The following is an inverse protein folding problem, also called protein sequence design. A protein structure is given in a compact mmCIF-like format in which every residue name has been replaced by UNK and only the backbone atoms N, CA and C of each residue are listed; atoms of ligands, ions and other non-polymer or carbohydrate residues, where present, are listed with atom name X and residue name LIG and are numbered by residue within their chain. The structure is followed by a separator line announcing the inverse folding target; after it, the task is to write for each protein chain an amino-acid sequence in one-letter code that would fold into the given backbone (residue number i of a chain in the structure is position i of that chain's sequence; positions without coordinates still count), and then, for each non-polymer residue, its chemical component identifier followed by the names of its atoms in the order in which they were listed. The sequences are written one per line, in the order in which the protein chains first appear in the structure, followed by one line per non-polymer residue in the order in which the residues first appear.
data_IF_574170536985
#
_entry.id   IF_574170536985
#
_cell.length_a   1.000
_cell.length_b   1.000
_cell.length_c   1.000
_cell.angle_alpha   90.00
_cell.angle_beta   90.00
_cell.angle_gamma   90.00
#
_symmetry.space_group_name_H-M   'P 1'
#
loop_
_entity.id
_entity.type
_entity.pdbx_description
1 polymer ?
#
# COMPACT_ATOMS: atom_id res chain seq x y z
N UNK A 1 -31.65 -9.99 -6.86
CA UNK A 1 -33.28 -9.58 -7.80
C UNK A 1 -32.23 -7.58 -7.61
N UNK A 2 -32.11 -8.05 -9.05
CA UNK A 2 -31.20 -6.46 -9.53
C UNK A 2 -32.53 -5.25 -8.81
N UNK A 3 -32.17 -4.16 -8.62
CA UNK A 3 -32.60 -3.14 -8.55
C UNK A 3 -33.24 -1.96 -9.50
N UNK A 4 -32.52 -2.11 -10.68
CA UNK A 4 -32.85 -1.46 -11.90
C UNK A 4 -32.28 -2.10 -13.11
N UNK A 5 -32.84 -1.86 -14.23
CA UNK A 5 -31.88 -2.25 -15.76
C UNK A 5 -30.74 -1.82 -15.76
N UNK A 6 -30.02 -0.83 -15.06
CA UNK A 6 -28.45 -0.61 -15.35
C UNK A 6 -27.59 -1.50 -15.05
N UNK A 7 -28.50 -1.88 -13.67
CA UNK A 7 -27.41 -2.27 -12.52
C UNK A 7 -27.42 -3.91 -13.67
N UNK A 8 -28.65 -4.78 -14.22
CA UNK A 8 -28.55 -5.59 -14.69
C UNK A 8 -27.75 -5.70 -16.08
N UNK A 9 -27.70 -4.45 -16.58
CA UNK A 9 -27.03 -5.06 -18.01
C UNK A 9 -26.09 -5.10 -17.41
N UNK A 10 -25.23 -3.98 -16.79
CA UNK A 10 -24.01 -4.35 -16.49
C UNK A 10 -23.29 -4.88 -15.83
N UNK A 11 -23.86 -5.81 -15.45
CA UNK A 11 -23.75 -7.34 -14.12
C UNK A 11 -23.48 -8.19 -15.41
N UNK A 12 -25.02 -8.25 -16.57
CA UNK A 12 -24.54 -9.48 -17.59
C UNK A 12 -23.53 -9.38 -18.42
N UNK A 13 -22.93 -7.53 -18.90
CA UNK A 13 -22.10 -7.77 -19.49
C UNK A 13 -20.55 -7.83 -18.99
N UNK A 14 -20.57 -7.75 -17.65
CA UNK A 14 -19.42 -8.18 -16.70
C UNK A 14 -18.79 -9.89 -17.03
N UNK A 15 -20.25 -10.47 -16.81
CA UNK A 15 -20.27 -11.91 -16.87
C UNK A 15 -19.99 -12.49 -18.29
N UNK A 16 -20.43 -11.54 -19.29
CA UNK A 16 -19.87 -11.92 -20.63
C UNK A 16 -18.22 -11.73 -21.46
N UNK A 17 -18.11 -10.64 -20.67
CA UNK A 17 -16.25 -10.29 -21.00
C UNK A 17 -15.67 -11.16 -19.84
N UNK A 18 -15.91 -11.84 -18.86
CA UNK A 18 -15.14 -12.66 -18.00
C UNK A 18 -15.54 -14.53 -18.64
N UNK A 19 -16.76 -14.79 -19.64
CA UNK A 19 -16.74 -15.83 -20.12
C UNK A 19 -15.56 -15.20 -21.41
N UNK A 20 -15.25 -14.27 -22.40
CA UNK A 20 -14.33 -14.32 -23.40
C UNK A 20 -13.58 -14.31 -22.32
N UNK A 21 -12.56 -13.96 -21.57
CA UNK A 21 -11.26 -13.99 -20.61
C UNK A 21 -10.83 -15.26 -20.16
N UNK A 22 -12.06 -16.39 -20.29
CA UNK A 22 -11.84 -17.74 -20.03
C UNK A 22 -11.32 -18.65 -21.46
N UNK A 23 -12.22 -17.95 -22.85
CA UNK A 23 -11.35 -18.47 -24.00
C UNK A 23 -10.53 -17.75 -24.54
N UNK A 24 -10.18 -16.60 -23.93
CA UNK A 24 -9.29 -15.58 -24.72
C UNK A 24 -8.20 -16.66 -24.73
N UNK A 25 -7.32 -16.69 -26.05
CA UNK A 25 -6.05 -17.36 -25.72
C UNK A 25 -4.76 -16.48 -26.17
N UNK A 26 -4.92 -15.24 -25.98
CA UNK A 26 -3.80 -14.43 -26.02
C UNK A 26 -3.53 -13.62 -24.77
N UNK A 27 -2.86 -13.01 -24.53
CA UNK A 27 -2.46 -12.20 -22.88
C UNK A 27 -3.02 -11.08 -23.31
N UNK A 28 -2.61 -10.21 -24.61
CA UNK A 28 -3.62 -8.97 -24.91
C UNK A 28 -5.17 -8.78 -24.78
N UNK A 29 -5.63 -10.15 -25.26
CA UNK A 29 -7.42 -10.20 -24.90
C UNK A 29 -7.76 -10.55 -23.78
N UNK A 30 -6.98 -11.58 -22.92
CA UNK A 30 -7.29 -11.65 -21.76
C UNK A 30 -7.09 -10.76 -20.61
N UNK A 31 -6.06 -9.81 -21.03
CA UNK A 31 -6.05 -8.40 -20.06
C UNK A 31 -6.92 -7.08 -20.52
N UNK A 32 -7.59 -7.38 -22.07
CA UNK A 32 -8.46 -6.62 -22.23
C UNK A 32 -10.05 -6.55 -21.61
N UNK A 33 -10.32 -8.24 -22.01
CA UNK A 33 -11.82 -9.06 -21.46
C UNK A 33 -11.79 -8.77 -19.62
N UNK A 34 -10.79 -8.98 -19.31
CA UNK A 34 -10.43 -8.89 -17.77
C UNK A 34 -10.77 -7.61 -17.22
N UNK A 35 -10.30 -6.49 -18.13
CA UNK A 35 -10.38 -5.10 -17.63
C UNK A 35 -12.22 -4.82 -17.40
N UNK A 36 -12.35 -4.96 -18.84
CA UNK A 36 -13.65 -4.54 -19.29
C UNK A 36 -15.22 -5.43 -18.20
N UNK A 37 -14.82 -6.86 -17.81
CA UNK A 37 -15.03 -7.63 -17.12
C UNK A 37 -15.57 -6.31 -15.54
N UNK A 38 -14.20 -6.31 -14.86
CA UNK A 38 -13.46 -5.89 -13.77
C UNK A 38 -14.79 -4.33 -13.48
N UNK A 39 -14.53 -3.06 -14.85
CA UNK A 39 -14.92 -2.31 -14.98
C UNK A 39 -16.64 -1.91 -14.94
N UNK A 40 -17.35 -3.12 -15.73
CA UNK A 40 -18.52 -3.55 -15.63
C UNK A 40 -19.47 -3.58 -13.99
N UNK A 41 -19.00 -4.17 -13.36
CA UNK A 41 -18.70 -4.70 -12.22
C UNK A 41 -19.02 -4.10 -11.32
N UNK A 42 -17.92 -2.98 -11.66
CA UNK A 42 -17.65 -1.94 -10.47
C UNK A 42 -18.84 -0.76 -10.92
N UNK A 43 -19.16 -0.77 -11.91
CA UNK A 43 -20.43 0.16 -12.33
C UNK A 43 -21.79 -0.36 -12.14
N UNK A 44 -21.86 -1.79 -11.71
CA UNK A 44 -22.72 -2.32 -11.37
C UNK A 44 -23.13 -2.42 -9.94
N UNK A 45 -22.24 -2.36 -9.22
CA UNK A 45 -21.91 -1.83 -8.03
C UNK A 45 -22.07 -0.87 -7.10
N UNK A 46 -21.55 -0.09 -8.36
CA UNK A 46 -22.24 1.77 -7.87
C UNK A 46 -23.49 1.53 -7.94
N UNK A 47 -24.55 1.28 -8.93
CA UNK A 47 -25.49 1.15 -9.64
C UNK A 47 -26.37 0.51 -8.08
N UNK A 48 -26.22 -0.59 -7.57
CA UNK A 48 -26.35 -1.72 -6.83
C UNK A 48 -26.84 -0.37 -5.25
N UNK A 49 -25.13 0.04 -4.77
CA UNK A 49 -25.43 0.87 -3.80
C UNK A 49 -26.37 2.52 -3.92
N UNK A 50 -26.33 2.98 -5.15
CA UNK A 50 -27.03 3.99 -4.92
C UNK A 50 -25.92 5.71 -4.82
N UNK A 51 -26.64 6.47 -5.50
CA UNK A 51 -25.47 7.69 -5.63
C UNK A 51 -25.52 8.11 -4.22
N UNK A 52 -26.49 7.65 -2.86
CA UNK A 52 -26.12 8.70 -1.65
C UNK A 52 -25.24 8.11 -0.72
N UNK A 53 -25.20 6.54 -0.94
CA UNK A 53 -24.37 6.03 -0.27
C UNK A 53 -22.64 6.24 -0.70
N UNK A 54 -22.59 6.35 -2.09
CA UNK A 54 -21.07 6.44 -2.95
C UNK A 54 -21.10 7.88 -2.30
N UNK A 55 -21.62 8.99 -2.50
CA UNK A 55 -21.33 10.42 -2.33
C UNK A 55 -20.92 10.33 -0.54
N UNK A 56 -21.58 9.57 0.32
CA UNK A 56 -21.24 9.19 1.53
C UNK A 56 -19.54 8.58 1.62
N UNK A 57 -19.61 7.29 1.01
CA UNK A 57 -18.26 7.16 1.00
C UNK A 57 -17.39 8.09 0.57
N UNK A 58 -17.28 8.60 -0.35
CA UNK A 58 -15.93 9.77 -1.24
C UNK A 58 -15.90 10.98 -0.41
N UNK A 59 -17.19 11.29 0.68
CA UNK A 59 -16.75 12.44 1.36
C UNK A 59 -16.66 13.96 0.77
N UNK A 60 -17.04 14.82 1.36
CA UNK A 60 -17.06 16.10 0.69
C UNK A 60 -15.19 16.31 0.31
N UNK A 61 -15.54 17.22 -0.78
CA UNK A 61 -14.19 17.69 -1.43
C UNK A 61 -13.94 18.79 -0.71
N UNK A 62 -12.42 18.70 0.33
CA UNK A 62 -11.81 19.96 0.76
C UNK A 62 -11.48 21.42 -0.24
N UNK A 63 -11.29 22.14 0.41
CA UNK A 63 -11.23 24.02 -0.34
C UNK A 63 -10.30 23.49 -1.12
N UNK A 64 -9.94 24.26 -2.31
CA UNK A 64 -8.78 24.08 -2.85
C UNK A 64 -7.63 24.63 -2.43
N UNK A 65 -7.70 25.58 -1.19
CA UNK A 65 -6.33 26.15 -0.51
C UNK A 65 -5.47 25.05 0.26
N UNK A 66 -6.41 24.08 0.51
CA UNK A 66 -5.93 22.85 1.82
C UNK A 66 -4.96 21.35 0.84
N UNK A 67 -3.76 22.06 0.61
CA UNK A 67 -3.44 20.57 -0.01
C UNK A 67 -3.07 19.54 0.06
N UNK A 68 -2.55 19.56 1.69
CA UNK A 68 -2.78 18.47 2.49
C UNK A 68 -4.02 17.66 2.56
N UNK A 69 -5.35 18.21 2.98
CA UNK A 69 -6.89 17.49 2.91
C UNK A 69 -6.89 17.17 1.83
N UNK A 70 -6.74 17.72 0.57
CA UNK A 70 -7.31 17.35 -0.87
C UNK A 70 -6.04 16.21 -0.87
N UNK A 71 -4.90 16.05 -1.09
CA UNK A 71 -3.89 14.83 -0.83
C UNK A 71 -4.88 13.68 -0.55
N UNK A 72 -5.05 13.87 0.84
CA UNK A 72 -5.29 12.71 1.70
C UNK A 72 -7.06 12.33 1.04
N UNK A 73 -7.76 13.27 0.84
CA UNK A 73 -9.07 13.08 -0.14
C UNK A 73 -9.20 12.06 -1.35
N UNK A 74 -8.28 12.55 -1.93
CA UNK A 74 -7.68 11.53 -3.27
C UNK A 74 -7.33 10.48 -2.81
N UNK A 75 -6.58 10.24 -1.83
CA UNK A 75 -5.86 8.60 -1.83
C UNK A 75 -7.13 8.23 -0.73
N UNK A 76 -8.36 8.49 -0.51
CA UNK A 76 -9.38 7.82 0.32
C UNK A 76 -10.34 7.60 -1.17
N UNK A 77 -10.50 8.03 -1.76
CA UNK A 77 -11.16 7.93 -2.58
C UNK A 77 -10.64 7.28 -3.92
N UNK A 78 -9.27 6.66 -4.15
CA UNK A 78 -8.33 6.22 -4.61
C UNK A 78 -8.43 4.56 -3.75
N UNK A 79 -8.67 3.89 -2.42
CA UNK A 79 -9.11 3.04 -1.72
C UNK A 79 -10.25 2.60 -1.92
N UNK A 80 -10.88 3.27 -2.14
CA UNK A 80 -12.61 3.00 -2.08
C UNK A 80 -12.55 2.21 -3.28
N UNK A 81 -11.83 1.76 -4.46
CA UNK A 81 -11.56 0.84 -6.08
C UNK A 81 -10.67 0.01 -5.81
N UNK A 82 -9.34 0.65 -5.01
CA UNK A 82 -8.64 -0.54 -4.75
C UNK A 82 -8.92 -1.60 -4.76
N UNK A 83 -8.29 -2.89 -6.17
CA UNK A 83 -7.91 -4.24 -5.15
C UNK A 83 -7.36 -4.45 -4.27
N UNK A 84 -7.90 -5.62 -2.74
CA UNK A 84 -6.53 -5.70 -2.49
C UNK A 84 -5.30 -6.46 -2.55
N UNK A 85 -4.42 -5.45 -2.31
CA UNK A 85 -3.28 -5.75 -3.03
C UNK A 85 -2.25 -6.39 -1.96
N UNK A 86 -1.17 -7.21 -2.32
CA UNK A 86 -0.16 -7.90 -1.30
C UNK A 86 0.95 -7.13 -1.61
N UNK A 87 0.57 -5.79 -1.65
CA UNK A 87 2.04 -5.02 -2.03
C UNK A 87 2.87 -5.11 -2.84
N UNK A 88 2.98 -5.77 -4.11
CA UNK A 88 4.09 -6.01 -4.53
C UNK A 88 3.78 -5.44 -6.05
N UNK A 89 2.91 -4.58 -6.44
CA UNK A 89 2.43 -4.33 -7.35
C UNK A 89 2.79 -2.06 -6.89
N UNK A 90 4.03 -1.27 -7.74
CA UNK A 90 4.24 -0.08 -7.44
C UNK A 90 3.59 0.65 -8.29
N UNK A 91 2.85 0.28 -9.71
CA UNK A 91 2.23 1.04 -10.31
C UNK A 91 0.13 0.77 -10.06
N UNK A 92 0.41 0.41 -8.42
CA UNK A 92 -0.71 -0.10 -8.05
C UNK A 92 -1.89 1.09 -7.33
N UNK A 93 -3.47 1.38 -7.56
CA UNK A 93 -3.96 2.13 -7.01
C UNK A 93 -3.75 2.35 -5.50
N UNK A 94 -3.46 1.37 -4.66
CA UNK A 94 -3.22 1.61 -3.79
C UNK A 94 -2.03 1.76 -2.95
N UNK A 95 -0.65 1.68 -4.01
CA UNK A 95 0.99 2.59 -4.51
C UNK A 95 0.35 3.88 -4.14
N UNK A 96 -0.07 4.52 -5.18
CA UNK A 96 -0.74 5.69 -5.49
C UNK A 96 -1.39 6.36 -4.31
N UNK A 97 -2.48 6.20 -3.34
CA UNK A 97 -2.85 6.12 -2.09
C UNK A 97 -1.93 6.30 -1.28
N UNK A 98 -1.16 5.52 -1.42
CA UNK A 98 0.25 5.55 -0.21
C UNK A 98 1.05 6.91 -0.42
N UNK A 99 1.37 7.28 -2.06
CA UNK A 99 2.51 8.00 -2.50
C UNK A 99 1.80 9.58 -1.82
N UNK A 100 0.13 9.73 -1.93
CA UNK A 100 -0.81 11.32 -1.98
C UNK A 100 -0.31 11.16 -0.64
N UNK A 101 -0.80 10.03 0.44
CA UNK A 101 -0.42 10.60 1.89
C UNK A 101 0.94 10.79 2.41
N UNK A 102 1.74 10.11 1.62
CA UNK A 102 3.25 11.05 1.99
C UNK A 102 3.53 12.11 1.63
N UNK A 103 3.03 12.71 0.29
CA UNK A 103 3.20 13.78 -0.43
C UNK A 103 2.26 14.89 0.65
N UNK A 104 1.27 14.45 0.82
CA UNK A 104 0.38 15.74 1.82
C UNK A 104 1.26 15.53 3.21
N UNK A 105 2.24 14.62 3.38
CA UNK A 105 2.87 15.04 4.96
C UNK A 105 4.53 15.46 4.22
N UNK A 106 4.27 15.81 3.14
CA UNK A 106 6.04 16.24 2.26
C UNK A 106 6.68 16.04 2.07
N UNK A 107 6.45 14.29 1.65
CA UNK A 107 7.18 13.73 0.65
C UNK A 107 7.43 14.24 -0.89
N UNK A 108 8.43 14.10 -1.81
CA UNK A 108 8.50 14.23 -2.93
C UNK A 108 7.38 13.19 -4.08
N UNK A 109 6.65 13.59 -5.17
CA UNK A 109 6.21 12.79 -6.01
C UNK A 109 7.59 11.46 -6.43
N UNK A 110 7.70 10.26 -6.20
CA UNK A 110 7.90 9.45 -7.24
C UNK A 110 7.17 8.42 -8.06
N UNK A 111 6.11 8.16 -8.71
CA UNK A 111 5.58 7.62 -9.38
C UNK A 111 5.29 8.73 -10.73
N UNK A 112 4.73 9.89 -10.33
CA UNK A 112 4.91 10.49 -11.55
C UNK A 112 5.48 11.34 -11.80
N UNK A 113 6.13 11.81 -10.55
CA UNK A 113 7.76 12.42 -10.91
C UNK A 113 8.79 11.93 -9.85
N UNK A 114 9.85 10.85 -10.59
CA UNK A 114 10.86 9.97 -9.70
C UNK A 114 12.02 11.31 -9.66
N UNK A 115 11.43 12.07 -8.61
CA UNK A 115 12.80 13.10 -7.92
C UNK A 115 14.10 12.54 -7.88
N UNK A 116 15.36 12.63 -8.66
CA UNK A 116 16.43 12.65 -8.61
C UNK A 116 16.65 13.76 -6.98
N UNK A 117 17.69 12.59 -6.57
CA UNK A 117 18.50 12.91 -5.22
C UNK A 117 18.89 14.38 -5.08
N UNK A 118 18.58 15.81 -4.55
CA UNK A 118 19.23 16.89 -4.36
C UNK A 118 19.72 16.99 -2.99
N UNK A 119 20.58 16.87 -2.00
CA UNK A 119 21.38 16.80 -0.97
C UNK A 119 19.97 18.29 -0.24
N UNK A 120 19.86 16.99 0.74
CA UNK A 120 19.41 17.75 2.23
C UNK A 120 18.25 17.61 2.72
N UNK A 121 17.26 17.14 2.08
CA UNK A 121 16.06 16.35 2.56
C UNK A 121 15.65 15.26 1.77
N UNK A 122 15.83 13.99 2.87
CA UNK A 122 15.31 12.58 2.05
C UNK A 122 13.99 12.83 1.12
N UNK A 123 14.03 12.72 -0.18
CA UNK A 123 12.33 12.44 -0.82
C UNK A 123 11.45 11.82 -0.46
N UNK A 124 11.71 10.92 0.56
CA UNK A 124 10.97 9.75 1.36
C UNK A 124 11.08 9.58 2.57
N UNK A 125 11.18 10.28 3.11
CA UNK A 125 11.37 10.54 5.04
C UNK A 125 9.90 9.63 5.44
N UNK A 126 8.85 10.14 5.00
CA UNK A 126 7.53 9.61 5.52
C UNK A 126 7.14 8.28 4.64
N UNK A 127 7.75 7.89 4.02
CA UNK A 127 7.45 6.75 3.07
C UNK A 127 8.41 5.38 3.89
N UNK A 128 9.73 6.17 4.58
CA UNK A 128 10.78 5.84 5.03
C UNK A 128 10.30 5.24 6.69
N UNK A 129 9.31 6.09 7.05
CA UNK A 129 8.82 6.34 8.37
C UNK A 129 7.67 5.26 8.35
N UNK A 130 6.85 4.56 7.47
CA UNK A 130 5.58 4.06 7.10
C UNK A 130 6.62 2.70 7.02
N UNK A 131 7.43 2.28 6.58
CA UNK A 131 8.50 1.10 6.41
C UNK A 131 8.75 0.78 7.75
N UNK A 132 9.61 1.38 8.96
CA UNK A 132 10.10 1.34 10.37
C UNK A 132 8.69 0.96 10.84
N UNK A 133 8.17 1.75 10.87
CA UNK A 133 6.76 1.49 11.72
C UNK A 133 6.11 -0.09 11.46
N UNK A 134 6.30 -0.75 10.25
CA UNK A 134 6.28 -2.04 9.92
C UNK A 134 6.73 -2.82 10.61
N UNK A 135 8.15 -2.45 10.82
CA UNK A 135 9.05 -3.14 11.33
C UNK A 135 8.81 -3.54 12.94
N UNK A 136 8.21 -2.49 13.75
CA UNK A 136 8.19 -2.14 14.66
C UNK A 136 6.78 -3.18 15.61
N UNK A 137 5.58 -2.74 14.29
CA UNK A 137 4.45 -3.71 13.97
C UNK A 137 4.42 -5.30 13.88
N UNK A 138 5.31 -5.99 13.25
CA UNK A 138 6.40 -6.82 13.23
C UNK A 138 6.79 -7.37 14.32
N UNK A 139 7.60 -6.23 15.07
CA UNK A 139 7.90 -6.58 16.68
C UNK A 139 6.66 -7.32 17.43
N UNK A 140 5.23 -6.47 17.66
CA UNK A 140 4.22 -6.12 18.58
C UNK A 140 3.56 -7.31 17.94
N UNK A 141 3.00 -8.12 16.75
CA UNK A 141 2.81 -9.06 16.09
C UNK A 141 3.23 -10.38 16.98
N UNK A 142 4.78 -10.70 16.62
CA UNK A 142 5.20 -11.69 16.88
C UNK A 142 5.36 -11.83 18.38
N UNK A 143 5.52 -10.80 19.09
CA UNK A 143 5.05 -10.67 20.26
C UNK A 143 3.25 -11.16 21.16
N UNK A 144 2.63 -11.19 20.64
CA UNK A 144 1.67 -11.33 20.75
C UNK A 144 1.10 -12.74 20.63
N UNK A 145 1.74 -13.22 19.52
CA UNK A 145 1.79 -14.58 18.79
C UNK A 145 2.85 -15.27 19.93
N UNK A 146 3.68 -15.26 21.38
CA UNK A 146 4.20 -15.49 22.32
C UNK A 146 5.37 -16.31 21.55
N UNK A 147 6.49 -15.35 20.33
CA UNK A 147 7.49 -15.60 20.17
C UNK A 147 8.57 -15.20 21.09
N UNK A 148 9.64 -15.65 21.31
CA UNK A 148 10.71 -15.02 21.84
C UNK A 148 11.14 -14.24 21.78
N UNK A 149 12.05 -13.26 22.19
CA UNK A 149 12.56 -12.04 21.82
C UNK A 149 13.82 -12.31 21.18
N UNK A 150 14.68 -13.41 21.00
CA UNK A 150 15.49 -13.57 20.75
C UNK A 150 15.18 -14.14 19.07
N UNK A 151 14.43 -14.97 18.87
CA UNK A 151 13.81 -15.21 17.76
C UNK A 151 12.91 -13.88 16.94
N UNK A 152 12.37 -13.42 17.48
CA UNK A 152 11.73 -12.91 16.59
C UNK A 152 12.71 -11.06 16.57
N UNK A 153 13.38 -10.95 17.34
CA UNK A 153 14.37 -9.73 16.64
C UNK A 153 14.79 -10.11 15.77
N UNK A 154 15.51 -11.29 15.77
CA UNK A 154 16.72 -11.70 14.82
C UNK A 154 15.78 -12.10 13.79
N UNK A 155 14.44 -12.64 13.53
CA UNK A 155 13.97 -12.57 12.30
C UNK A 155 13.78 -11.27 11.97
N UNK A 156 13.38 -10.47 12.47
CA UNK A 156 12.74 -9.04 12.15
C UNK A 156 14.67 -8.14 11.32
N UNK A 157 15.80 -8.22 12.28
CA UNK A 157 16.84 -7.67 12.30
C UNK A 157 17.56 -8.59 10.68
N UNK A 158 16.84 -9.64 10.23
CA UNK A 158 17.46 -10.17 9.32
C UNK A 158 16.69 -9.79 7.96
N UNK A 159 15.51 -9.27 8.45
CA UNK A 159 14.55 -9.43 7.34
C UNK A 159 14.79 -8.16 6.72
N UNK A 160 15.28 -6.63 7.35
CA UNK A 160 15.30 -5.74 7.67
C UNK A 160 16.50 -5.08 7.14
N UNK A 161 17.55 -6.01 7.44
CA UNK A 161 18.76 -5.77 6.71
C UNK A 161 19.54 -4.84 8.25
N UNK A 162 19.19 -4.89 9.19
CA UNK A 162 19.65 -3.72 10.42
C UNK A 162 19.59 -4.43 11.69
N UNK A 163 20.46 -3.75 12.60
CA UNK A 163 20.80 -4.71 14.28
C UNK A 163 19.47 -3.89 14.58
N UNK A 164 18.60 -4.57 16.01
CA UNK A 164 17.69 -4.97 16.16
C UNK A 164 17.87 -3.73 17.17
N UNK A 165 19.24 -3.17 17.31
CA UNK A 165 19.32 -2.18 18.62
C UNK A 165 18.77 -0.89 17.49
N UNK A 166 19.44 -1.28 16.59
CA UNK A 166 19.06 0.14 15.54
C UNK A 166 17.44 0.41 14.90
N UNK A 167 16.55 -0.68 14.92
CA UNK A 167 15.46 -1.04 15.10
C UNK A 167 14.51 -0.69 16.02
N UNK A 168 15.04 -1.18 17.00
CA UNK A 168 14.18 -0.36 18.33
C UNK A 168 14.07 0.61 18.54
N UNK A 169 15.29 1.58 17.74
CA UNK A 169 15.42 3.04 17.78
C UNK A 169 14.77 3.89 17.04
N UNK A 170 14.10 3.03 15.78
CA UNK A 170 13.21 3.66 15.35
C UNK A 170 11.96 4.51 15.58
N UNK A 171 10.79 4.08 17.14
CA UNK A 171 10.09 4.37 17.55
C UNK A 171 10.06 6.09 17.52
N UNK A 172 11.15 6.65 18.25
CA UNK A 172 10.92 7.62 18.38
C UNK A 172 11.13 8.68 16.79
N UNK A 173 11.61 8.05 15.91
CA UNK A 173 11.58 8.75 14.45
C UNK A 173 10.49 8.50 13.61
N UNK A 174 9.58 7.47 14.31
CA UNK A 174 8.58 7.01 13.29
C UNK A 174 7.62 8.20 14.29
N UNK A 175 7.30 8.44 15.47
CA UNK A 175 6.76 8.75 15.81
C UNK A 175 6.62 10.76 15.93
N UNK A 176 7.82 11.14 15.65
CA UNK A 176 8.77 12.52 15.20
C UNK A 176 8.10 12.78 13.24
N UNK A 177 7.81 11.61 13.01
CA UNK A 177 7.54 11.72 11.23
C UNK A 177 5.98 11.29 11.02
N UNK A 178 5.08 10.82 11.42
CA UNK A 178 3.75 10.10 11.36
C UNK A 178 2.94 10.37 12.60
N UNK A 179 3.75 10.84 13.52
CA UNK A 179 2.40 11.13 14.62
C UNK A 179 2.94 10.13 16.09
N UNK A 180 2.35 10.58 16.84
CA UNK A 180 2.66 9.71 18.26
C UNK A 180 0.93 8.47 18.26
N UNK A 181 -0.03 9.32 17.73
CA UNK A 181 -1.41 9.00 17.51
C UNK A 181 -1.68 6.97 16.71
N UNK A 182 -0.69 7.57 15.22
CA UNK A 182 -0.45 6.96 14.17
C UNK A 182 0.16 5.41 14.61
N UNK A 183 1.13 5.95 14.85
CA UNK A 183 2.26 4.60 15.51
C UNK A 183 1.80 3.99 16.40
N UNK A 184 0.76 4.85 17.99
CA UNK A 184 0.30 3.59 18.82
C UNK A 184 -1.07 2.95 18.45
N UNK A 185 -1.57 3.64 17.76
CA UNK A 185 -2.98 2.55 16.68
C UNK A 185 -2.09 1.72 16.10
N UNK A 186 -1.47 1.89 15.28
CA UNK A 186 -0.74 0.75 14.68
C UNK A 186 -0.02 -0.03 15.25
N UNK A 187 0.68 0.31 16.60
CA UNK A 187 1.31 -1.24 17.25
C UNK A 187 -0.01 -2.32 18.07
N UNK A 188 -1.07 -1.35 18.56
CA UNK A 188 -2.22 -1.96 18.80
C UNK A 188 -2.60 -2.74 17.94
N UNK A 189 -2.93 -1.92 16.78
CA UNK A 189 -3.64 -3.04 15.50
C UNK A 189 -2.82 -4.40 15.86
N UNK A 190 -1.35 -4.03 15.05
CA UNK A 190 -0.82 -5.30 14.81
C UNK A 190 -0.36 -6.02 16.01
N UNK A 191 -0.66 -5.74 17.43
CA UNK A 191 -0.28 -6.60 18.64
C UNK A 191 -2.28 -7.28 18.64
N UNK A 192 -3.38 -6.90 18.05
CA UNK A 192 -4.43 -7.93 18.44
C UNK A 192 -4.61 -9.43 17.68
N UNK A 193 -5.15 -10.07 18.65
CA UNK A 193 -4.66 -11.52 18.71
C UNK A 193 -6.14 -12.36 17.90
N UNK A 194 -7.27 -11.42 17.86
CA UNK A 194 -8.84 -11.73 16.90
C UNK A 194 -8.13 -11.72 15.48
N UNK A 195 -7.83 -12.60 15.00
CA UNK A 195 -7.41 -12.84 13.49
C UNK A 195 -8.81 -11.71 12.63
N UNK A 196 -10.16 -12.17 13.23
CA UNK A 196 -11.24 -11.56 11.90
C UNK A 196 -10.98 -9.94 12.02
N UNK A 197 -10.15 -9.38 12.76
CA UNK A 197 -9.52 -8.08 14.08
C UNK A 197 -8.64 -7.55 13.22
N UNK A 198 -7.31 -8.50 12.37
CA UNK A 198 -6.44 -7.68 12.35
C UNK A 198 -6.19 -7.90 10.89
N UNK A 199 -6.53 -7.39 10.47
CA UNK A 199 -7.18 -6.93 9.23
C UNK A 199 -5.19 -6.36 8.27
N UNK A 200 -4.07 -5.87 9.46
CA UNK A 200 -3.00 -5.69 9.59
C UNK A 200 -1.74 -6.57 9.18
N UNK A 201 -2.22 -7.80 9.65
CA UNK A 201 -1.42 -9.17 9.47
C UNK A 201 -2.40 -10.46 9.37
N UNK A 202 -3.08 -10.71 8.25
CA UNK A 202 -3.66 -11.52 8.26
C UNK A 202 -3.43 -12.87 7.59
N UNK A 203 -2.27 -13.33 8.21
CA UNK A 203 -1.43 -14.31 8.11
C UNK A 203 -2.24 -15.35 8.75
N UNK A 204 -2.15 -16.87 8.04
CA UNK A 204 -2.60 -18.04 8.55
C UNK A 204 -1.63 -19.48 9.11
N UNK A 205 -0.80 -19.10 8.09
CA UNK A 205 0.63 -19.51 8.70
C UNK A 205 1.64 -19.02 8.98
N UNK A 206 2.85 -19.75 9.26
CA UNK A 206 4.21 -19.15 9.70
C UNK A 206 4.87 -18.91 8.33
N UNK A 207 4.87 -20.00 7.45
CA UNK A 207 5.57 -19.36 6.03
C UNK A 207 4.51 -18.28 5.26
N UNK A 208 3.54 -17.78 5.27
CA UNK A 208 2.96 -16.65 4.70
C UNK A 208 3.33 -15.31 5.95
N UNK A 209 3.87 -15.57 6.69
CA UNK A 209 4.13 -14.80 7.57
C UNK A 209 5.53 -14.06 7.49
N UNK A 210 6.45 -15.51 7.30
CA UNK A 210 7.99 -15.29 7.02
C UNK A 210 8.18 -14.83 5.93
N UNK A 211 7.47 -15.10 4.90
CA UNK A 211 7.54 -14.04 3.61
C UNK A 211 7.09 -13.14 3.11
N UNK A 212 6.12 -12.64 3.71
CA UNK A 212 5.55 -11.56 4.21
C UNK A 212 6.40 -10.88 4.48
N UNK A 213 7.36 -11.26 5.66
CA UNK A 213 8.03 -10.35 6.42
C UNK A 213 9.37 -10.01 5.57
N UNK A 214 9.94 -10.76 5.33
CA UNK A 214 10.84 -10.74 3.90
C UNK A 214 10.62 -9.61 3.42
N UNK A 215 9.16 -9.35 2.53
CA UNK A 215 8.78 -8.80 1.20
C UNK A 215 9.17 -7.04 1.93
N UNK A 216 8.40 -7.21 3.30
CA UNK A 216 8.54 -6.15 4.31
C UNK A 216 9.83 -5.28 3.85
N UNK A 217 10.14 -6.15 4.32
CA UNK A 217 12.16 -5.50 4.67
C UNK A 217 12.60 -5.43 3.20
N UNK A 218 12.18 -6.25 2.11
CA UNK A 218 12.94 -5.92 0.81
C UNK A 218 12.71 -4.69 0.71
N UNK A 219 11.14 -4.07 0.72
CA UNK A 219 10.51 -2.98 0.65
C UNK A 219 11.72 -2.01 0.90
N UNK A 220 11.37 -1.60 2.66
CA UNK A 220 12.57 -1.00 2.99
C UNK A 220 13.97 -0.76 2.67
N UNK A 221 14.47 -1.92 2.24
CA UNK A 221 15.70 -1.84 1.70
C UNK A 221 15.89 -0.88 0.24
N UNK A 222 15.03 -0.81 -0.38
CA UNK A 222 14.38 -0.68 -1.75
C UNK A 222 14.55 0.73 -1.94
N UNK A 223 13.70 1.31 -0.77
CA UNK A 223 13.01 2.49 -0.38
C UNK A 223 14.15 3.15 -0.03
N UNK A 224 15.24 2.84 0.93
CA UNK A 224 16.55 3.23 1.07
C UNK A 224 17.29 3.52 -0.32
N UNK A 225 17.41 2.63 -0.84
CA UNK A 225 18.26 2.54 -1.99
C UNK A 225 17.68 3.77 -3.28
N UNK A 226 16.55 3.96 -3.01
CA UNK A 226 15.78 4.89 -4.29
C UNK A 226 16.57 6.08 -3.58
N UNK A 227 17.11 6.55 -2.58
CA UNK A 227 17.44 7.68 -1.93
C UNK A 227 18.61 8.30 -2.91
N UNK A 228 19.93 6.98 -3.38
CA UNK A 228 20.78 6.92 -4.50
C UNK A 228 20.44 7.05 -5.71
N UNK A 229 20.70 8.08 -6.57
CA UNK A 229 20.74 8.21 -8.53
C UNK A 229 21.99 7.59 -8.60
N UNK A 230 22.75 6.37 -8.59
CA UNK A 230 24.15 6.03 -8.84
C UNK A 230 24.08 6.79 -10.84
N UNK A 231 24.07 7.58 -10.90
CA UNK A 231 24.77 7.79 -12.42
C UNK A 231 25.85 6.82 -13.11
N UNK A 232 25.44 5.83 -13.40
CA UNK A 232 26.58 5.15 -13.68
C UNK A 232 27.18 6.27 -14.82
N UNK A 233 28.87 6.58 -14.85
CA UNK A 233 29.59 7.13 -15.70
C UNK A 233 29.71 6.88 -16.63
N UNK A 234 29.15 7.05 -17.84
CA UNK A 234 28.83 6.28 -18.94
C UNK A 234 30.00 6.89 -19.82
N UNK A 235 30.95 7.97 -18.98
CA UNK A 235 32.17 8.34 -19.59
C UNK A 235 33.46 7.16 -19.87
N UNK A 236 33.24 6.10 -19.81
CA UNK A 236 34.36 5.11 -20.62
C UNK A 236 34.02 4.08 -21.08
N UNK A 237 33.91 4.25 -22.60
CA UNK A 237 34.22 4.06 -23.67
C UNK A 237 34.26 5.23 -24.75
N UNK A 238 35.10 6.11 -24.94
CA UNK A 238 35.48 7.09 -25.87
C UNK A 238 37.26 7.25 -26.12
N UNK A 239 37.73 6.10 -25.95
CA UNK A 239 39.12 5.83 -25.96
C UNK A 239 39.50 4.25 -26.70
#
# INVERSE_FOLDING_TARGET
MFQNDWERDAWLMGDVYLRDYQEAESEADKRRTASLAISNYILAICERIGPDALTSALGTSPPETDTEARLNCLADRLNVFAPPSMGEDRLSLEALARELRAMAKGDKPQITEPAPFHGLKAPNAIRIAHHKLRALQWDAFLKSRGNRPADRHNAIASAYGEDWTTIYRWKPQVAAALGVTELDVGLDLASCTITPKNLVFPYETTAQAMSALEADGCAYRDERKRQFQVVEDTDRRAG
#
